data_IF_206742910099
#
_entry.id   IF_206742910099
#
_cell.length_a   1.000
_cell.length_b   1.000
_cell.length_c   1.000
_cell.angle_alpha   90.00
_cell.angle_beta   90.00
_cell.angle_gamma   90.00
#
_symmetry.space_group_name_H-M   'P 1'
#
loop_
_entity.id
_entity.type
_entity.pdbx_description
1 polymer ?
#
# COMPACT_ATOMS: atom_id res chain seq x y z
N UNK A 1 -1.53 -15.16 4.60
CA UNK A 1 -2.69 -14.95 5.30
C UNK A 1 -3.92 -15.81 4.59
N UNK A 2 -4.08 -16.40 5.09
CA UNK A 2 -5.46 -17.67 4.27
C UNK A 2 -6.71 -16.32 3.69
N UNK A 3 -7.23 -16.56 2.41
CA UNK A 3 -7.92 -15.68 1.75
C UNK A 3 -7.86 -14.48 1.31
N UNK A 4 -6.28 -13.92 1.93
CA UNK A 4 -6.22 -12.71 1.00
C UNK A 4 -5.25 -12.94 -0.37
N UNK A 5 -5.76 -12.26 -1.34
CA UNK A 5 -4.94 -11.85 -2.66
C UNK A 5 -4.62 -10.40 -2.93
N UNK A 6 -3.35 -10.94 -3.60
CA UNK A 6 -2.67 -9.37 -4.36
C UNK A 6 -2.81 -9.66 -6.01
N UNK A 7 -3.32 -8.73 -6.70
CA UNK A 7 -3.58 -8.83 -7.88
C UNK A 7 -2.37 -8.04 -8.93
N UNK A 8 -2.13 -8.39 -9.68
CA UNK A 8 -1.00 -7.74 -10.62
C UNK A 8 -0.94 -5.86 -10.11
N UNK A 9 -2.40 -5.21 -10.79
CA UNK A 9 -2.44 -3.81 -10.33
C UNK A 9 -1.99 -3.60 -9.08
N UNK A 10 -1.75 -4.46 -7.96
CA UNK A 10 -1.44 -3.66 -6.46
C UNK A 10 -3.01 -4.05 -5.67
N UNK A 11 -3.91 -4.10 -6.40
CA UNK A 11 -5.36 -4.49 -5.85
C UNK A 11 -5.33 -5.35 -4.85
N UNK A 12 -5.73 -5.23 -3.18
CA UNK A 12 -5.82 -6.27 -2.57
C UNK A 12 -7.54 -6.90 -2.28
N UNK A 13 -7.80 -7.86 -2.57
CA UNK A 13 -9.17 -9.07 -2.29
C UNK A 13 -8.70 -9.49 -0.87
N UNK A 14 -9.31 -9.75 0.17
CA UNK A 14 -9.81 -10.04 1.56
C UNK A 14 -10.96 -11.34 1.13
N UNK A 15 -11.08 -12.64 1.05
CA UNK A 15 -12.19 -13.72 0.81
C UNK A 15 -13.03 -13.11 -0.39
N UNK A 16 -12.37 -12.66 -1.32
CA UNK A 16 -12.92 -11.74 -2.98
C UNK A 16 -13.54 -10.89 -2.66
N UNK A 17 -13.76 -9.96 -1.45
CA UNK A 17 -13.85 -8.91 -1.31
C UNK A 17 -12.71 -7.55 -1.12
N UNK A 18 -13.18 -6.89 -2.60
CA UNK A 18 -12.41 -5.56 -2.84
C UNK A 18 -11.92 -4.41 -1.36
N UNK A 19 -10.56 -4.42 -1.60
CA UNK A 19 -10.03 -3.90 0.03
C UNK A 19 -10.16 -2.67 -0.70
N UNK A 20 -11.07 -1.84 0.40
CA UNK A 20 -10.84 0.08 -0.10
C UNK A 20 -9.95 0.74 0.77
N UNK A 21 -9.80 0.62 1.54
CA UNK A 21 -8.90 1.35 2.78
C UNK A 21 -7.64 0.10 3.21
N UNK A 22 -6.35 0.76 3.21
CA UNK A 22 -5.24 0.53 3.79
C UNK A 22 -4.49 1.14 5.12
N UNK A 23 -4.57 0.62 6.25
CA UNK A 23 -3.70 1.28 6.87
C UNK A 23 -2.76 0.87 7.40
N UNK A 24 -1.73 1.55 7.74
CA UNK A 24 -0.28 0.88 8.30
C UNK A 24 0.05 1.44 9.98
N UNK A 25 0.31 0.62 10.24
CA UNK A 25 0.03 0.88 12.07
C UNK A 25 -0.98 1.48 12.78
N UNK A 26 -1.98 1.26 11.99
CA UNK A 26 -3.73 1.82 12.27
C UNK A 26 -3.35 3.05 12.33
N UNK A 27 -2.69 4.13 11.75
CA UNK A 27 -3.06 5.07 10.77
C UNK A 27 -3.23 4.82 9.29
N UNK A 28 -4.55 5.37 8.68
CA UNK A 28 -4.73 5.36 7.36
C UNK A 28 -3.83 6.12 6.11
N UNK A 29 -3.30 5.36 5.20
CA UNK A 29 -2.23 5.96 4.36
C UNK A 29 -3.24 5.77 2.83
N UNK A 30 -3.23 7.38 2.41
CA UNK A 30 -3.20 7.47 1.02
C UNK A 30 -4.62 6.79 0.54
N UNK A 31 -5.87 7.60 1.03
CA UNK A 31 -7.13 7.65 0.53
C UNK A 31 -7.14 7.76 -1.04
N UNK A 32 -6.16 7.83 -1.59
CA UNK A 32 -6.51 8.08 -3.17
C UNK A 32 -5.82 6.97 -4.29
N UNK A 33 -5.12 6.16 -3.46
CA UNK A 33 -4.11 4.84 -4.25
C UNK A 33 -3.58 4.47 -3.21
N UNK A 34 -3.96 3.45 -2.57
CA UNK A 34 -3.28 2.82 -2.01
C UNK A 34 -2.47 1.41 -2.34
N UNK A 35 -2.65 1.38 -3.98
CA UNK A 35 -2.01 0.04 -5.03
C UNK A 35 -0.34 0.47 -4.86
N UNK A 36 -0.46 2.13 -4.95
CA UNK A 36 1.36 2.76 -5.13
C UNK A 36 2.13 2.34 -3.79
N UNK A 37 1.29 1.61 -2.87
CA UNK A 37 2.24 1.43 -1.53
C UNK A 37 2.38 -0.18 -2.16
N UNK A 38 1.31 -0.58 -2.17
CA UNK A 38 1.03 -2.37 -2.50
C UNK A 38 1.85 -2.66 -3.27
N UNK A 39 2.08 -1.73 -4.53
CA UNK A 39 3.33 -2.72 -5.34
C UNK A 39 4.89 -1.99 -5.05
N UNK A 40 5.05 -0.89 -4.30
CA UNK A 40 6.30 -1.26 -4.15
C UNK A 40 6.99 -1.32 -2.19
N UNK A 41 5.68 -1.51 -1.37
CA UNK A 41 6.20 -2.16 -0.67
C UNK A 41 6.76 -3.60 0.17
N UNK A 42 8.43 -3.56 0.37
CA UNK A 42 9.05 -4.68 0.57
C UNK A 42 8.21 -5.70 1.56
N UNK A 43 7.74 -6.99 1.15
CA UNK A 43 7.44 -7.92 2.51
C UNK A 43 8.34 -7.86 3.70
N UNK A 44 9.22 -7.91 3.46
CA UNK A 44 10.22 -8.34 4.48
C UNK A 44 10.31 -7.47 6.03
N UNK A 45 9.28 -6.04 5.19
CA UNK A 45 9.07 -4.61 6.26
C UNK A 45 8.12 -4.61 7.37
N UNK A 46 6.70 -5.70 6.35
CA UNK A 46 5.62 -6.22 7.37
C UNK A 46 6.09 -7.41 8.23
N UNK A 47 5.77 -7.05 9.39
CA UNK A 47 5.14 -7.97 10.92
C UNK A 47 4.26 -8.92 10.42
N UNK A 48 2.97 -8.10 10.54
CA UNK A 48 1.80 -8.46 10.67
C UNK A 48 0.79 -7.81 10.06
N UNK A 49 -0.04 -8.29 9.46
CA UNK A 49 -1.08 -8.40 8.60
C UNK A 49 -2.22 -8.56 9.11
N UNK A 50 -3.68 -7.56 9.15
CA UNK A 50 -4.81 -7.89 9.94
C UNK A 50 -6.05 -7.38 8.85
N UNK A 51 -6.73 -8.29 8.93
CA UNK A 51 -8.18 -8.16 8.41
C UNK A 51 -8.82 -7.37 9.41
N UNK A 52 -9.58 -6.53 9.28
CA UNK A 52 -10.58 -5.68 10.27
C UNK A 52 -12.15 -4.99 8.88
N UNK A 53 -12.80 -7.01 9.61
CA UNK A 53 -14.11 -6.97 9.08
C UNK A 53 -15.13 -5.85 9.60
N UNK A 54 -16.34 -5.81 9.02
CA UNK A 54 -17.09 -4.58 9.61
C UNK A 54 -16.75 -3.13 10.23
N UNK A 55 -15.59 -2.71 9.10
CA UNK A 55 -14.91 -1.37 9.28
C UNK A 55 -16.10 -0.54 9.56
N UNK A 56 -16.50 0.42 10.85
CA UNK A 56 -16.77 1.68 10.97
C UNK A 56 -15.59 2.78 11.38
N UNK A 57 -15.44 4.02 10.39
CA UNK A 57 -15.32 5.17 10.21
C UNK A 57 -15.43 5.74 11.30
N UNK A 58 -16.44 5.79 11.71
CA UNK A 58 -16.99 6.58 13.16
C UNK A 58 -17.29 5.73 14.61
N UNK A 59 -16.24 5.79 15.18
CA UNK A 59 -16.13 4.91 16.33
C UNK A 59 -17.50 5.03 17.30
N UNK A 60 -18.22 6.10 17.04
CA UNK A 60 -19.61 6.47 17.72
C UNK A 60 -20.74 5.54 17.18
N UNK A 61 -20.52 4.66 15.67
CA UNK A 61 -21.61 4.25 15.18
C UNK A 61 -20.88 2.71 14.99
N UNK A 62 -20.00 1.93 15.89
CA UNK A 62 -19.41 0.79 16.10
C UNK A 62 -20.88 -0.20 16.87
N UNK A 63 -21.21 -0.56 16.32
CA UNK A 63 -22.33 -1.73 17.07
C UNK A 63 -23.67 -1.31 16.57
N UNK A 64 -24.00 0.52 16.07
CA UNK A 64 -25.15 0.73 15.36
C UNK A 64 -25.30 0.37 13.74
N UNK A 65 -24.35 0.72 13.52
CA UNK A 65 -24.18 0.67 11.78
C UNK A 65 -23.87 -0.81 11.64
N UNK A 66 -23.92 -1.76 10.67
CA UNK A 66 -23.90 -2.19 10.01
C UNK A 66 -23.29 -2.06 8.52
N UNK A 67 -21.66 -2.66 8.81
CA UNK A 67 -21.22 -1.70 8.32
C UNK A 67 -20.05 -3.49 7.17
N UNK A 68 -20.54 -3.28 5.85
CA UNK A 68 -19.89 -4.31 5.09
C UNK A 68 -18.46 -4.51 4.98
N UNK A 69 -17.92 -2.83 5.10
CA UNK A 69 -16.58 -2.96 4.99
C UNK A 69 -15.27 -3.74 5.67
N UNK A 70 -14.55 -4.16 4.39
CA UNK A 70 -13.30 -4.54 5.13
C UNK A 70 -12.01 -3.91 4.99
N UNK A 71 -11.61 -3.52 5.48
CA UNK A 71 -9.90 -3.07 5.43
C UNK A 71 -8.90 -3.82 5.90
N UNK A 72 -7.35 -3.37 5.62
CA UNK A 72 -6.25 -4.14 5.65
C UNK A 72 -5.58 -3.58 6.60
N UNK A 73 -5.11 -3.37 7.60
CA UNK A 73 -3.91 -3.22 8.60
C UNK A 73 -2.75 -3.85 8.14
N UNK A 74 -1.56 -2.63 7.91
CA UNK A 74 -0.13 -3.44 7.60
C UNK A 74 0.64 -2.99 9.45
N UNK A 75 1.16 -4.24 10.24
CA UNK A 75 2.11 -3.48 10.89
C UNK A 75 3.34 -3.65 10.09
N UNK A 76 4.19 -2.22 10.75
CA UNK A 76 5.59 -2.43 10.13
C UNK A 76 6.57 -3.12 11.35
N UNK A 77 7.75 -3.67 11.12
CA UNK A 77 8.68 -4.33 12.33
C UNK A 77 9.03 -3.39 12.85
N UNK A 78 9.26 -3.83 13.59
CA UNK A 78 9.45 -2.15 15.26
C UNK A 78 11.15 -2.00 14.62
N UNK A 79 11.74 -2.77 14.47
CA UNK A 79 13.30 -2.60 14.06
C UNK A 79 13.41 -1.47 12.66
N UNK A 80 12.02 -1.66 11.95
CA UNK A 80 12.58 -0.57 10.51
C UNK A 80 11.28 0.36 10.36
N UNK A 81 10.89 0.97 11.95
CA UNK A 81 9.41 2.13 12.05
C UNK A 81 10.66 3.27 12.27
N UNK A 82 12.31 3.48 12.68
CA UNK A 82 12.90 3.86 12.54
C UNK A 82 14.12 4.50 11.80
N UNK A 83 13.71 3.56 10.65
CA UNK A 83 14.70 3.71 9.92
C UNK A 83 13.67 4.81 8.38
N UNK A 84 14.48 5.80 7.62
CA UNK A 84 14.48 5.65 6.38
C UNK A 84 14.36 4.08 5.50
N UNK A 85 13.34 4.38 4.90
CA UNK A 85 12.82 3.25 3.32
C UNK A 85 12.95 3.78 2.39
N UNK A 86 13.66 3.12 1.22
CA UNK A 86 13.35 3.27 0.37
C UNK A 86 14.03 2.11 -0.77
N UNK A 87 13.26 2.45 -2.26
CA UNK A 87 14.09 1.14 -3.33
C UNK A 87 14.56 2.16 -4.35
N UNK A 88 15.16 1.79 -5.22
CA UNK A 88 15.82 2.21 -6.85
C UNK A 88 15.43 1.08 -7.38
N UNK A 89 15.09 1.14 -8.21
CA UNK A 89 15.02 -0.18 -9.55
C UNK A 89 15.23 0.77 -10.72
N UNK A 90 16.47 0.20 -11.74
CA UNK A 90 16.56 0.24 -13.04
C UNK A 90 16.32 -0.48 -14.03
N UNK A 91 15.33 -0.13 -15.35
CA UNK A 91 15.56 -1.67 -16.48
C UNK A 91 15.74 -0.70 -17.59
N UNK A 92 16.74 -1.67 -18.14
CA UNK A 92 16.72 -0.69 -19.33
C UNK A 92 17.14 -2.24 -20.36
N UNK A 93 16.23 -1.75 -21.61
CA UNK A 93 15.87 -2.44 -22.70
C UNK A 93 16.58 -2.80 -23.77
N UNK A 94 16.07 -3.66 -24.68
CA UNK A 94 17.33 -3.71 -26.38
C UNK A 94 16.93 -2.63 -27.51
N UNK A 95 16.23 -2.01 -27.10
CA UNK A 95 15.27 -0.76 -28.08
C UNK A 95 15.65 0.87 -27.36
N UNK A 96 16.41 0.94 -26.72
CA UNK A 96 16.09 2.22 -26.11
C UNK A 96 15.06 2.58 -24.90
N UNK A 97 15.01 1.61 -24.51
CA UNK A 97 13.83 1.81 -22.99
C UNK A 97 14.06 1.56 -21.90
N UNK A 98 14.16 2.75 -21.14
CA UNK A 98 14.46 2.74 -19.86
C UNK A 98 13.15 3.16 -19.02
N UNK A 99 13.55 2.39 -17.72
CA UNK A 99 12.64 2.99 -16.74
C UNK A 99 12.93 3.26 -15.76
N UNK A 100 13.35 4.20 -14.41
CA UNK A 100 13.44 4.81 -12.97
C UNK A 100 12.47 4.86 -12.13
N UNK A 101 12.78 4.01 -11.23
CA UNK A 101 11.15 3.81 -9.99
C UNK A 101 12.10 4.45 -9.18
N UNK A 102 11.68 5.19 -8.01
CA UNK A 102 12.13 5.30 -6.58
C UNK A 102 11.15 5.44 -5.95
N UNK A 103 11.24 5.08 -4.48
CA UNK A 103 10.56 5.83 -3.44
C UNK A 103 10.71 5.45 -2.23
N UNK A 104 11.04 6.76 -1.34
CA UNK A 104 11.55 7.42 0.20
C UNK A 104 10.39 7.24 1.24
N UNK A 105 10.37 6.64 1.87
CA UNK A 105 8.92 6.58 3.15
C UNK A 105 9.97 7.03 4.22
N UNK A 106 9.63 7.89 5.15
CA UNK A 106 10.05 7.65 6.61
C UNK A 106 8.71 7.15 7.53
N UNK A 107 8.54 6.78 8.81
CA UNK A 107 7.70 5.81 9.60
C UNK A 107 7.86 6.31 11.11
N UNK A 108 8.62 7.78 11.14
CA UNK A 108 9.51 8.08 12.23
C UNK A 108 8.14 8.42 13.69
N UNK A 109 7.77 7.74 14.50
CA UNK A 109 6.44 7.50 15.38
C UNK A 109 5.35 7.96 15.08
N UNK A 110 4.63 9.09 15.02
CA UNK A 110 3.36 9.03 14.48
C UNK A 110 3.26 9.98 13.52
N UNK A 111 4.44 9.94 12.50
CA UNK A 111 4.63 10.89 11.43
C UNK A 111 5.16 10.42 10.24
N UNK A 112 4.03 9.73 9.14
CA UNK A 112 4.36 8.98 7.90
C UNK A 112 4.48 9.79 6.85
N UNK A 113 5.66 10.06 6.25
CA UNK A 113 5.64 10.62 5.02
C UNK A 113 6.26 9.37 3.89
N UNK A 114 5.48 9.91 2.90
CA UNK A 114 6.17 8.90 1.49
C UNK A 114 6.41 9.75 0.49
N UNK A 115 7.60 9.64 -0.56
CA UNK A 115 7.87 10.51 -1.81
C UNK A 115 7.86 9.19 -2.44
N UNK A 116 7.45 8.99 -4.06
CA UNK A 116 7.33 8.07 -4.66
C UNK A 116 7.64 9.24 -6.21
N UNK A 117 8.81 8.21 -6.98
CA UNK A 117 9.67 9.13 -8.46
C UNK A 117 9.01 8.16 -9.49
N UNK A 118 8.68 8.16 -10.93
CA UNK A 118 8.76 7.50 -11.79
C UNK A 118 9.58 8.32 -13.05
N UNK A 119 10.41 7.92 -13.80
CA UNK A 119 10.96 8.32 -14.88
C UNK A 119 11.02 6.93 -16.35
N UNK A 120 10.11 7.35 -16.80
CA UNK A 120 9.66 6.68 -18.00
C UNK A 120 9.70 6.95 -19.71
N UNK A 121 10.79 6.12 -20.72
CA UNK A 121 10.64 6.82 -21.61
C UNK A 121 10.09 6.15 -23.08
N UNK A 122 8.91 5.16 -22.14
CA UNK A 122 7.65 5.00 -23.46
C UNK A 122 6.89 5.55 -22.76
N UNK A 123 6.36 6.50 -24.25
CA UNK A 123 4.93 6.98 -23.74
C UNK A 123 3.86 6.36 -24.16
N UNK A 124 3.76 4.82 -23.00
CA UNK A 124 2.70 3.97 -22.82
C UNK A 124 1.71 4.77 -21.62
N UNK A 125 0.82 5.68 -21.56
CA UNK A 125 -0.03 6.43 -20.77
C UNK A 125 -0.03 5.75 -18.96
N UNK A 126 0.06 6.06 -18.40
CA UNK A 126 -0.15 5.89 -16.61
C UNK A 126 -1.59 5.78 -16.60
N UNK A 127 -2.63 5.58 -17.35
CA UNK A 127 -4.14 6.06 -17.47
C UNK A 127 -4.47 5.69 -18.43
N UNK A 128 -5.44 4.43 -18.20
CA UNK A 128 -6.47 3.91 -19.25
C UNK A 128 -7.82 3.73 -18.22
N UNK A 129 -8.77 4.65 -18.54
CA UNK A 129 -10.02 4.58 -17.30
C UNK A 129 -10.91 3.08 -16.81
#
# INVERSE_FOLDING_TARGET
MPGLEVRSDGRLYYNNRLIRKLYLDGQELFSQNYTLLTKNLAANLIDKVQAIEHHTENPLLRGIERSDETVLNLQVKAERKTRLMGNLAVESGTLKRGSLNGSLFSLKGRTKVGIIGSANTIGQEVASP
#
